data_IF_404547763407
#
_entry.id   IF_404547763407
#
_cell.length_a   1.000
_cell.length_b   1.000
_cell.length_c   1.000
_cell.angle_alpha   90.00
_cell.angle_beta   90.00
_cell.angle_gamma   90.00
#
_symmetry.space_group_name_H-M   'P 1'
#
loop_
_entity.id
_entity.type
_entity.pdbx_description
1 polymer ?
#
# COMPACT_ATOMS: atom_id res chain seq x y z
N UNK A 1 42.66 -56.89 29.77
CA UNK A 1 40.61 -56.53 29.98
C UNK A 1 40.80 -55.44 30.16
N UNK A 2 40.60 -54.62 29.00
CA UNK A 2 40.46 -52.98 28.44
C UNK A 2 39.97 -53.00 27.22
N UNK A 3 39.21 -53.09 26.50
CA UNK A 3 38.69 -53.07 25.62
C UNK A 3 36.97 -52.80 25.15
N UNK A 4 35.99 -52.01 25.92
CA UNK A 4 34.84 -52.13 26.07
C UNK A 4 34.38 -50.91 26.10
N UNK A 5 34.98 -49.84 26.54
CA UNK A 5 34.58 -48.32 26.53
C UNK A 5 34.83 -47.33 25.34
N UNK A 6 35.98 -47.74 23.99
CA UNK A 6 35.92 -46.84 22.90
C UNK A 6 34.70 -47.05 22.19
N UNK A 7 33.54 -48.64 22.30
CA UNK A 7 32.63 -48.24 20.84
C UNK A 7 31.66 -47.39 21.63
N UNK A 8 31.28 -47.04 22.78
CA UNK A 8 30.37 -46.33 23.11
C UNK A 8 30.27 -44.90 23.18
N UNK A 9 31.65 -44.18 23.17
CA UNK A 9 31.89 -42.96 22.77
C UNK A 9 31.94 -42.60 21.51
N UNK A 10 32.64 -43.75 20.47
CA UNK A 10 32.42 -43.57 19.48
C UNK A 10 30.61 -43.52 18.67
N UNK A 11 29.76 -44.65 19.35
CA UNK A 11 28.22 -44.36 19.16
C UNK A 11 27.86 -43.14 19.52
N UNK A 12 28.20 -42.33 20.89
CA UNK A 12 27.57 -41.18 21.27
C UNK A 12 27.74 -40.01 20.22
N UNK A 13 28.98 -39.92 19.22
CA UNK A 13 29.37 -39.16 18.79
C UNK A 13 28.90 -39.22 17.23
N UNK A 14 28.69 -40.63 16.98
CA UNK A 14 27.56 -40.43 15.63
C UNK A 14 25.98 -40.04 16.14
N UNK A 15 25.40 -40.76 17.24
CA UNK A 15 24.66 -40.21 17.87
C UNK A 15 24.06 -38.82 17.55
N UNK A 16 25.22 -37.73 18.09
CA UNK A 16 24.99 -36.20 18.59
C UNK A 16 24.91 -35.87 16.89
N UNK A 17 26.19 -36.27 15.98
CA UNK A 17 26.14 -36.45 14.58
C UNK A 17 24.61 -36.28 14.20
N UNK A 18 23.90 -37.66 13.88
CA UNK A 18 22.69 -37.89 13.60
C UNK A 18 21.87 -36.88 14.12
N UNK A 19 21.90 -36.24 15.56
CA UNK A 19 21.12 -35.69 15.97
C UNK A 19 21.22 -33.98 15.47
N UNK A 20 22.25 -33.55 15.00
CA UNK A 20 22.72 -32.36 14.51
C UNK A 20 22.37 -31.99 12.93
N UNK A 21 22.98 -33.40 12.20
CA UNK A 21 21.67 -33.74 10.66
C UNK A 21 20.49 -34.30 10.99
N UNK A 22 19.18 -33.45 11.56
CA UNK A 22 18.28 -34.38 11.13
C UNK A 22 18.00 -34.03 9.72
N UNK A 23 17.31 -35.14 9.27
CA UNK A 23 16.80 -35.08 7.54
C UNK A 23 15.42 -34.49 8.24
N UNK A 24 14.86 -33.65 6.91
CA UNK A 24 13.73 -32.84 6.88
C UNK A 24 13.63 -31.73 7.69
N UNK A 25 14.47 -31.22 8.67
CA UNK A 25 14.04 -29.86 9.38
C UNK A 25 14.33 -28.12 8.54
N UNK A 26 15.18 -28.99 7.42
CA UNK A 26 15.95 -27.72 6.84
C UNK A 26 14.73 -27.35 4.98
N UNK A 27 13.59 -28.27 5.10
CA UNK A 27 13.44 -27.87 3.69
C UNK A 27 11.68 -27.14 3.79
N UNK A 28 11.50 -27.48 5.31
CA UNK A 28 9.80 -27.10 5.77
C UNK A 28 10.46 -25.49 6.19
N UNK A 29 11.37 -24.96 7.01
CA UNK A 29 11.46 -23.34 6.97
C UNK A 29 12.36 -23.10 5.56
N UNK A 30 12.71 -23.31 4.48
CA UNK A 30 13.37 -23.12 3.73
C UNK A 30 11.58 -22.85 2.53
N UNK A 31 10.85 -23.30 2.78
CA UNK A 31 9.04 -23.60 2.21
C UNK A 31 8.73 -22.38 2.76
N UNK A 32 8.41 -22.40 4.08
CA UNK A 32 7.62 -21.36 5.07
C UNK A 32 8.35 -20.08 4.55
N UNK A 33 9.83 -19.60 4.69
CA UNK A 33 10.07 -18.45 4.43
C UNK A 33 10.74 -18.30 2.84
N UNK A 34 9.86 -18.98 1.55
CA UNK A 34 9.72 -18.73 0.05
C UNK A 34 8.79 -18.02 0.24
N UNK A 35 7.43 -18.74 0.98
CA UNK A 35 6.02 -18.53 1.10
C UNK A 35 5.96 -17.07 1.38
N UNK A 36 6.60 -16.88 2.56
CA UNK A 36 6.65 -15.23 3.03
C UNK A 36 7.64 -14.01 2.20
N UNK A 37 8.83 -14.47 1.39
CA UNK A 37 9.15 -14.10 0.07
C UNK A 37 8.15 -13.84 -0.67
N UNK A 38 7.68 -15.03 -1.63
CA UNK A 38 6.51 -14.45 -2.08
C UNK A 38 5.19 -13.50 -1.90
N UNK A 39 5.20 -13.80 -0.98
CA UNK A 39 3.62 -13.08 -0.25
C UNK A 39 3.87 -11.44 0.28
N UNK A 40 5.17 -11.64 0.39
CA UNK A 40 5.38 -9.92 0.26
C UNK A 40 6.02 -9.30 -0.84
N UNK A 41 6.61 -10.27 -1.81
CA UNK A 41 6.40 -9.79 -3.36
C UNK A 41 4.87 -9.56 -3.84
N UNK A 42 4.46 -10.32 -3.57
CA UNK A 42 2.55 -10.36 -3.85
C UNK A 42 2.14 -8.78 -3.08
N UNK A 43 2.66 -8.56 -2.15
CA UNK A 43 1.74 -7.37 -1.30
C UNK A 43 2.69 -6.15 -2.48
N UNK A 44 4.12 -6.48 -2.43
CA UNK A 44 4.55 -4.81 -2.94
C UNK A 44 4.27 -4.68 -4.26
N UNK A 45 4.11 -5.66 -5.38
CA UNK A 45 3.74 -5.91 -6.47
C UNK A 45 1.71 -5.47 -6.86
N UNK A 46 1.16 -5.53 -5.48
CA UNK A 46 -0.19 -4.77 -6.11
C UNK A 46 -0.34 -3.54 -5.12
N UNK A 47 0.66 -3.08 -4.14
CA UNK A 47 0.52 -2.07 -3.95
C UNK A 47 1.58 -0.74 -4.95
N UNK A 48 2.21 -1.35 -5.79
CA UNK A 48 2.67 -0.48 -7.22
C UNK A 48 1.49 -0.38 -7.84
N UNK A 49 0.83 -1.60 -8.56
CA UNK A 49 -0.33 -1.28 -8.95
C UNK A 49 -1.58 -0.02 -8.51
N UNK A 50 -1.71 0.06 -7.08
CA UNK A 50 -2.22 1.07 -6.54
C UNK A 50 -1.54 2.70 -6.94
N UNK A 51 -0.33 2.70 -6.30
CA UNK A 51 0.21 3.72 -6.21
C UNK A 51 0.38 4.22 -7.89
N UNK A 52 0.42 2.99 -8.94
CA UNK A 52 0.43 3.92 -10.05
C UNK A 52 -1.02 4.55 -10.49
N UNK A 53 -2.45 3.73 -9.99
CA UNK A 53 -3.54 4.08 -10.30
C UNK A 53 -3.90 5.35 -9.88
N UNK A 54 -3.34 5.81 -7.98
CA UNK A 54 -3.88 6.62 -7.77
C UNK A 54 -3.03 8.07 -8.76
N UNK A 55 -1.53 7.73 -9.20
CA UNK A 55 -1.22 8.91 -9.49
C UNK A 55 -1.66 9.12 -11.16
N UNK A 56 -2.51 8.28 -11.71
CA UNK A 56 -2.71 8.58 -12.90
C UNK A 56 -4.52 8.69 -12.89
N UNK A 57 -4.79 8.95 -11.41
CA UNK A 57 -6.09 9.58 -11.47
C UNK A 57 -5.90 10.79 -10.74
N UNK A 58 -5.18 11.46 -10.16
CA UNK A 58 -4.56 12.37 -9.40
C UNK A 58 -4.16 13.05 -10.91
N UNK A 59 -3.26 12.78 -11.87
CA UNK A 59 -2.95 13.32 -13.06
C UNK A 59 -3.74 13.79 -13.82
N UNK A 60 -4.88 12.81 -14.44
CA UNK A 60 -6.14 13.32 -15.06
C UNK A 60 -7.02 13.99 -14.10
N UNK A 61 -7.33 13.92 -12.94
CA UNK A 61 -8.34 14.80 -12.44
C UNK A 61 -7.67 16.74 -12.22
N UNK A 62 -6.09 16.92 -12.39
CA UNK A 62 -5.39 17.83 -12.55
C UNK A 62 -5.93 18.81 -13.61
N UNK A 63 -5.57 17.76 -15.08
CA UNK A 63 -6.34 18.07 -16.56
C UNK A 63 -7.80 18.22 -16.93
N UNK A 64 -8.72 17.98 -15.86
CA UNK A 64 -9.80 17.75 -16.18
C UNK A 64 -10.37 19.08 -15.35
N UNK A 65 -9.97 19.66 -14.16
CA UNK A 65 -9.69 20.77 -13.18
C UNK A 65 -9.33 22.06 -13.90
N UNK A 66 -8.45 21.70 -14.52
CA UNK A 66 -7.76 23.12 -15.48
C UNK A 66 -8.38 23.23 -16.56
N UNK A 67 -8.69 22.00 -17.49
CA UNK A 67 -10.19 22.13 -18.38
C UNK A 67 -11.40 23.10 -18.26
N UNK A 68 -12.19 22.67 -16.95
CA UNK A 68 -12.94 23.63 -16.40
C UNK A 68 -12.77 24.58 -15.86
N UNK A 69 -11.78 24.66 -15.30
CA UNK A 69 -10.97 26.60 -14.66
C UNK A 69 -11.34 27.26 -15.86
N UNK A 70 -10.58 26.75 -17.40
CA UNK A 70 -10.10 27.38 -18.55
C UNK A 70 -12.22 27.77 -19.03
N UNK A 71 -12.61 26.65 -19.07
CA UNK A 71 -14.39 26.84 -19.59
C UNK A 71 -15.09 27.59 -18.62
N UNK A 72 -14.88 27.89 -17.56
CA UNK A 72 -15.27 28.60 -16.58
C UNK A 72 -14.82 30.15 -16.91
N UNK A 73 -13.64 30.29 -16.71
CA UNK A 73 -13.01 31.37 -17.54
C UNK A 73 -13.23 32.03 -18.49
N UNK A 74 -13.59 31.64 -19.18
CA UNK A 74 -14.05 31.77 -20.45
C UNK A 74 -14.97 33.21 -20.49
N UNK A 75 -15.06 33.72 -21.46
CA UNK A 75 -15.40 35.49 -21.93
C UNK A 75 -16.99 35.11 -22.08
N UNK A 76 -17.37 34.31 -22.35
CA UNK A 76 -19.05 33.84 -22.51
C UNK A 76 -19.80 33.64 -21.22
N UNK A 77 -19.15 33.41 -20.36
CA UNK A 77 -19.73 33.45 -18.64
C UNK A 77 -19.44 34.30 -18.12
N UNK A 78 -18.70 35.53 -18.40
CA UNK A 78 -18.16 36.53 -17.69
C UNK A 78 -19.71 38.00 -17.97
N UNK A 79 -20.40 38.05 -18.81
CA UNK A 79 -21.33 38.69 -18.69
C UNK A 79 -22.75 37.85 -17.28
N UNK A 80 -22.42 36.98 -17.26
CA UNK A 80 -23.40 36.29 -16.32
C UNK A 80 -22.95 36.29 -15.17
N UNK A 81 -21.33 36.03 -14.85
CA UNK A 81 -21.14 35.80 -13.38
C UNK A 81 -20.59 37.65 -13.22
N UNK A 82 -20.30 38.68 -13.81
CA UNK A 82 -20.10 40.27 -13.89
C UNK A 82 -21.33 40.70 -14.01
N UNK A 83 -22.86 40.54 -13.58
CA UNK A 83 -23.87 41.27 -13.64
C UNK A 83 -23.93 42.56 -12.26
N UNK A 84 -23.66 43.25 -12.62
CA UNK A 84 -23.70 44.21 -11.79
C UNK A 84 -24.66 45.20 -11.12
N UNK A 85 -25.83 45.36 -11.82
CA UNK A 85 -27.29 44.95 -11.56
C UNK A 85 -27.87 43.99 -10.27
N UNK A 86 -27.78 43.03 -10.17
CA UNK A 86 -28.16 42.02 -9.58
C UNK A 86 -27.40 41.94 -7.81
N UNK A 87 -27.91 42.72 -7.21
CA UNK A 87 -27.82 42.41 -5.77
C UNK A 87 -27.83 40.81 -5.22
N UNK A 88 -26.47 40.34 -4.54
CA UNK A 88 -25.86 39.27 -4.82
C UNK A 88 -27.27 38.54 -3.59
N UNK A 89 -27.85 37.53 -3.48
CA UNK A 89 -29.07 37.48 -2.51
C UNK A 89 -28.19 36.88 -1.88
N UNK A 90 -28.08 37.49 -0.86
CA UNK A 90 -27.65 36.39 0.69
C UNK A 90 -28.40 36.09 0.88
N UNK A 91 -28.32 34.34 0.96
CA UNK A 91 -29.67 33.67 1.45
C UNK A 91 -29.27 33.08 2.53
N UNK A 92 -27.98 33.99 3.33
CA UNK A 92 -27.74 33.92 4.85
C UNK A 92 -28.47 34.97 5.80
N UNK A 93 -29.29 35.90 4.82
CA UNK A 93 -29.62 37.23 5.42
C UNK A 93 -31.16 36.53 6.21
N UNK A 94 -30.99 36.12 7.48
CA UNK A 94 -32.32 35.96 8.06
C UNK A 94 -33.26 37.36 8.64
N UNK A 95 -34.44 37.23 7.49
CA UNK A 95 -35.30 38.36 8.27
C UNK A 95 -35.59 38.89 9.73
N UNK A 96 -35.12 37.53 10.67
CA UNK A 96 -35.93 37.94 12.32
C UNK A 96 -35.52 38.54 13.18
N UNK A 97 -34.17 39.63 12.99
CA UNK A 97 -34.44 40.62 14.00
C UNK A 97 -34.53 42.15 13.94
N UNK A 98 -35.71 42.76 13.44
CA UNK A 98 -35.93 44.14 13.18
C UNK A 98 -37.38 44.17 14.14
N UNK A 99 -37.36 44.12 15.36
CA UNK A 99 -38.29 44.78 16.45
C UNK A 99 -37.76 46.21 17.12
#
# INVERSE_FOLDING_TARGET
MTGFFTSSVGLIFILIGYAAAGPEADLLPRVARSSACQEHNSLHTRLDVVEKKVEDTVEKLEVELAALLEAIEAPKWSSLLDNPGTPAVDILEDPEWRS
#
